data_IF_383834138434
#
_entry.id   IF_383834138434
#
_cell.length_a   1.000
_cell.length_b   1.000
_cell.length_c   1.000
_cell.angle_alpha   90.00
_cell.angle_beta   90.00
_cell.angle_gamma   90.00
#
_symmetry.space_group_name_H-M   'P 1'
#
loop_
_entity.id
_entity.type
_entity.pdbx_description
1 polymer ?
#
# COMPACT_ATOMS: atom_id res chain seq x y z
N UNK A 1 5.67 19.22 12.04
CA UNK A 1 6.06 18.83 10.41
C UNK A 1 5.05 18.08 10.17
N UNK A 2 4.79 18.24 8.42
CA UNK A 2 3.83 17.52 8.15
C UNK A 2 3.98 16.40 7.10
N UNK A 3 4.08 15.58 6.66
CA UNK A 3 4.72 14.22 5.55
C UNK A 3 3.40 14.16 4.57
N UNK A 4 3.30 14.41 3.16
CA UNK A 4 2.61 13.97 2.42
C UNK A 4 2.89 12.82 1.19
N UNK A 5 2.42 12.44 1.02
CA UNK A 5 2.48 11.34 -0.01
C UNK A 5 1.66 11.28 -0.82
N UNK A 6 1.83 11.39 -2.51
CA UNK A 6 1.54 11.37 -3.06
C UNK A 6 1.47 10.42 -4.77
N UNK A 7 0.68 9.98 -5.08
CA UNK A 7 0.70 9.08 -6.37
C UNK A 7 0.14 9.67 -7.78
N UNK A 8 0.66 10.38 -8.05
CA UNK A 8 0.62 10.64 -9.96
C UNK A 8 -0.38 9.41 -10.45
N UNK A 9 -1.48 9.55 -10.98
CA UNK A 9 -1.52 8.37 -12.15
C UNK A 9 -1.17 9.21 -13.79
N UNK A 10 -0.97 10.85 -13.83
CA UNK A 10 0.17 10.68 -15.13
C UNK A 10 0.75 10.16 -15.55
N UNK A 11 0.83 9.65 -17.05
CA UNK A 11 1.98 8.61 -17.28
C UNK A 11 1.51 7.28 -16.70
N UNK A 12 0.15 7.17 -16.42
CA UNK A 12 0.38 5.53 -16.15
C UNK A 12 -0.79 4.38 -16.75
N UNK A 13 -0.56 3.71 -16.93
CA UNK A 13 -1.75 2.74 -17.68
C UNK A 13 -1.42 1.99 -19.24
N UNK A 14 -2.38 2.00 -19.79
CA UNK A 14 -1.91 1.36 -21.23
C UNK A 14 -1.84 2.78 -21.95
N UNK A 15 -0.43 3.18 -22.70
CA UNK A 15 -0.56 4.15 -23.91
C UNK A 15 -0.91 3.29 -25.14
N UNK A 16 -1.68 4.61 -26.03
CA UNK A 16 -1.93 4.34 -27.10
C UNK A 16 -0.68 4.30 -28.14
N UNK A 17 0.61 5.22 -27.58
CA UNK A 17 1.11 5.29 -28.28
C UNK A 17 2.31 5.89 -27.35
N UNK A 18 3.59 6.24 -27.69
CA UNK A 18 4.91 6.72 -27.10
C UNK A 18 4.79 7.76 -27.00
N UNK A 19 3.92 9.07 -28.25
CA UNK A 19 3.88 10.19 -28.39
C UNK A 19 2.61 10.93 -26.91
N UNK A 20 1.71 9.87 -26.85
CA UNK A 20 0.72 10.27 -26.24
C UNK A 20 1.16 10.26 -24.23
N UNK A 21 2.38 9.12 -24.34
CA UNK A 21 3.01 8.96 -23.23
C UNK A 21 3.44 10.36 -22.66
N UNK A 22 4.40 10.49 -24.23
CA UNK A 22 5.51 11.84 -23.53
C UNK A 22 4.26 12.96 -23.23
N UNK A 23 3.05 12.88 -24.09
CA UNK A 23 2.14 14.17 -23.62
C UNK A 23 1.74 14.22 -22.19
N UNK A 24 1.43 12.89 -21.57
CA UNK A 24 1.00 12.64 -20.21
C UNK A 24 2.07 13.09 -19.37
N UNK A 25 3.62 12.70 -19.75
CA UNK A 25 5.27 13.74 -18.61
C UNK A 25 5.24 15.10 -19.14
N UNK A 26 4.81 15.41 -19.87
CA UNK A 26 4.58 16.73 -20.34
C UNK A 26 3.75 17.72 -19.40
N UNK A 27 2.31 16.86 -19.12
CA UNK A 27 1.31 17.38 -18.30
C UNK A 27 1.87 17.19 -17.19
N UNK A 28 2.65 16.35 -16.80
CA UNK A 28 2.71 16.57 -15.01
C UNK A 28 4.02 17.24 -14.65
N UNK A 29 5.10 17.43 -15.85
CA UNK A 29 6.46 18.40 -15.42
C UNK A 29 5.75 19.68 -15.40
N UNK A 30 4.43 20.34 -16.19
CA UNK A 30 3.60 21.56 -16.09
C UNK A 30 3.65 21.62 -14.91
N UNK A 31 2.53 20.90 -13.56
CA UNK A 31 1.81 20.66 -12.85
C UNK A 31 2.86 20.94 -11.81
N UNK A 32 4.49 20.13 -11.87
CA UNK A 32 5.54 20.45 -10.86
C UNK A 32 6.01 21.73 -10.59
N UNK A 33 5.85 21.63 -12.13
CA UNK A 33 6.11 23.34 -12.19
C UNK A 33 5.34 24.66 -11.82
N UNK A 34 3.90 24.49 -11.15
CA UNK A 34 3.39 24.84 -10.84
C UNK A 34 3.60 24.71 -9.63
N UNK A 35 3.12 23.54 -9.11
CA UNK A 35 3.84 23.13 -7.53
C UNK A 35 5.02 23.87 -7.11
N UNK A 36 5.95 24.04 -7.41
CA UNK A 36 7.04 24.67 -6.81
C UNK A 36 6.78 25.60 -6.68
N UNK A 37 6.36 26.44 -7.73
CA UNK A 37 5.93 27.66 -7.72
C UNK A 37 5.03 28.29 -6.51
N UNK A 38 4.05 27.78 -6.61
CA UNK A 38 3.32 27.70 -5.13
C UNK A 38 3.91 27.65 -3.72
N UNK A 39 4.97 26.31 -3.80
CA UNK A 39 5.70 25.90 -2.46
C UNK A 39 6.49 27.16 -2.59
N UNK A 40 7.30 28.06 -3.60
CA UNK A 40 8.34 29.26 -3.16
C UNK A 40 7.35 30.55 -2.68
N UNK A 41 6.20 30.18 -2.71
CA UNK A 41 5.61 31.82 -2.30
C UNK A 41 4.48 31.26 -1.16
N UNK A 42 4.97 30.06 -0.32
CA UNK A 42 3.86 29.97 0.90
C UNK A 42 5.20 30.28 1.84
N UNK A 43 6.71 30.39 1.65
CA UNK A 43 7.45 30.36 2.68
C UNK A 43 7.70 29.43 3.43
N UNK A 44 6.95 28.41 3.63
CA UNK A 44 7.00 27.58 4.40
C UNK A 44 8.30 26.08 4.04
N UNK A 45 9.04 25.95 5.34
CA UNK A 45 10.47 25.21 5.06
C UNK A 45 9.62 23.54 4.43
N UNK A 46 10.14 23.67 3.12
CA UNK A 46 9.70 22.65 2.22
C UNK A 46 10.20 21.72 1.24
N UNK A 47 10.70 20.41 1.39
CA UNK A 47 11.09 19.35 0.84
C UNK A 47 10.52 18.84 -0.44
N UNK A 48 10.04 18.74 -1.35
CA UNK A 48 9.70 18.22 -2.25
C UNK A 48 11.01 16.71 -2.70
N UNK A 49 10.27 15.76 -3.07
CA UNK A 49 11.01 14.38 -3.30
C UNK A 49 10.22 13.62 -4.84
N UNK A 50 10.32 14.34 -5.17
CA UNK A 50 9.59 13.25 -6.88
C UNK A 50 10.59 12.14 -7.21
N UNK A 51 10.04 10.97 -7.47
CA UNK A 51 11.01 9.84 -8.29
C UNK A 51 9.66 9.16 -8.93
N UNK A 52 9.95 8.39 -10.35
CA UNK A 52 9.60 7.59 -10.95
C UNK A 52 9.59 5.99 -10.37
N UNK A 53 8.45 5.00 -9.78
CA UNK A 53 8.36 4.19 -9.49
C UNK A 53 9.04 2.85 -10.33
N UNK A 54 8.63 3.34 -11.43
CA UNK A 54 9.06 1.73 -12.32
C UNK A 54 8.88 2.93 -13.58
N UNK A 55 9.65 2.20 -14.81
CA UNK A 55 9.36 2.59 -16.24
C UNK A 55 8.12 2.11 -16.77
N UNK A 56 7.40 3.22 -17.81
CA UNK A 56 5.98 2.62 -18.62
C UNK A 56 6.75 1.53 -19.34
N UNK A 57 4.76 0.70 -19.37
CA UNK A 57 5.20 -0.73 -19.82
C UNK A 57 5.64 -0.84 -21.36
N UNK A 58 6.33 -0.06 -22.05
CA UNK A 58 6.45 -0.77 -23.38
C UNK A 58 7.59 -1.46 -23.16
N UNK A 59 7.11 -2.45 -24.37
CA UNK A 59 8.18 -3.87 -24.84
C UNK A 59 9.69 -3.24 -25.22
N UNK A 60 9.96 -2.21 -24.31
CA UNK A 60 11.66 -2.36 -24.18
C UNK A 60 12.69 -3.47 -23.87
N UNK A 61 13.71 -3.34 -24.17
CA UNK A 61 15.01 -4.42 -23.69
C UNK A 61 15.96 -3.13 -22.83
N UNK A 62 16.71 -3.74 -22.23
CA UNK A 62 17.80 -3.18 -21.65
C UNK A 62 19.00 -2.82 -22.13
N UNK A 63 19.24 -2.68 -23.32
CA UNK A 63 19.76 -2.81 -24.33
C UNK A 63 19.99 -1.36 -24.75
N UNK A 64 18.15 -1.07 -24.96
CA UNK A 64 17.82 -0.10 -25.77
C UNK A 64 17.87 1.12 -24.77
N UNK A 65 18.14 1.16 -23.33
CA UNK A 65 18.06 2.44 -22.27
C UNK A 65 19.66 2.50 -22.52
N UNK A 66 19.54 4.15 -21.78
CA UNK A 66 21.15 5.22 -21.91
C UNK A 66 21.90 3.21 -20.95
N UNK A 67 21.08 3.59 -19.52
CA UNK A 67 21.52 2.65 -18.47
C UNK A 67 22.20 1.50 -18.64
N UNK A 68 21.46 0.54 -19.52
CA UNK A 68 21.14 -0.80 -19.74
C UNK A 68 20.59 -1.37 -18.65
N UNK A 69 19.60 -0.46 -18.17
CA UNK A 69 18.49 -1.56 -16.83
C UNK A 69 17.42 -0.98 -17.20
N UNK A 70 16.15 -2.04 -17.10
CA UNK A 70 14.88 -1.52 -16.71
C UNK A 70 14.28 -1.52 -15.56
N UNK A 71 15.18 -1.39 -14.62
CA UNK A 71 15.04 -1.70 -13.09
C UNK A 71 15.31 0.28 -12.69
N UNK A 72 16.22 1.28 -13.10
CA UNK A 72 16.48 2.06 -12.58
C UNK A 72 16.13 3.09 -13.04
N UNK A 73 14.96 4.00 -12.27
CA UNK A 73 14.75 5.49 -12.45
C UNK A 73 15.24 6.67 -11.90
N UNK A 74 14.27 7.98 -12.37
CA UNK A 74 15.47 9.21 -11.66
C UNK A 74 14.37 9.36 -10.70
N UNK A 75 15.37 10.20 -9.62
CA UNK A 75 14.81 10.86 -8.36
C UNK A 75 15.09 12.49 -8.38
N UNK A 76 14.60 13.41 -7.80
CA UNK A 76 14.49 14.72 -7.58
C UNK A 76 14.11 15.28 -6.44
N UNK A 77 15.02 15.69 -5.68
CA UNK A 77 14.90 16.47 -4.16
C UNK A 77 14.94 18.08 -4.65
N UNK A 78 14.02 18.38 -4.61
CA UNK A 78 13.94 19.98 -4.42
C UNK A 78 13.31 20.17 -3.03
N UNK A 79 14.18 21.89 -2.66
CA UNK A 79 14.06 22.59 -1.55
C UNK A 79 13.67 23.74 -1.30
N UNK A 80 13.17 24.17 -0.63
CA UNK A 80 13.59 25.67 -0.25
C UNK A 80 14.20 25.64 1.03
N UNK A 81 14.94 25.32 1.79
CA UNK A 81 15.76 24.88 2.95
C UNK A 81 17.26 25.25 2.63
N UNK A 82 17.43 25.44 1.82
CA UNK A 82 19.11 25.21 1.21
C UNK A 82 19.72 24.48 1.24
N UNK A 83 19.67 23.35 1.34
CA UNK A 83 19.87 21.99 1.03
C UNK A 83 21.09 21.86 -0.38
N UNK A 84 21.66 21.48 -0.25
CA UNK A 84 22.85 21.51 -1.07
C UNK A 84 22.57 20.51 -2.12
N UNK A 85 22.94 20.66 -3.50
CA UNK A 85 22.23 19.56 -4.68
C UNK A 85 23.33 18.31 -4.50
N UNK A 86 22.71 17.17 -4.04
CA UNK A 86 23.53 16.36 -4.28
C UNK A 86 23.60 14.78 -5.72
N UNK A 87 23.93 14.92 -5.99
CA UNK A 87 24.16 13.35 -7.04
C UNK A 87 24.26 11.85 -6.60
N UNK A 88 23.83 11.25 -6.13
CA UNK A 88 23.50 9.91 -5.77
C UNK A 88 22.82 9.00 -6.20
N UNK A 89 23.33 7.58 -6.69
CA UNK A 89 22.74 6.62 -6.98
C UNK A 89 22.25 6.26 -5.67
N UNK A 90 21.16 5.68 -5.20
CA UNK A 90 20.67 4.79 -4.50
C UNK A 90 19.34 3.51 -4.57
N UNK A 91 19.85 2.44 -3.87
CA UNK A 91 18.31 1.83 -4.16
C UNK A 91 17.14 2.63 -3.71
N UNK A 92 16.27 1.40 -3.85
CA UNK A 92 14.44 2.49 -3.70
C UNK A 92 14.72 2.43 -2.09
N UNK A 93 14.55 1.29 -1.76
CA UNK A 93 14.67 1.14 -0.14
C UNK A 93 15.80 1.98 0.97
N UNK A 94 16.82 2.72 0.43
CA UNK A 94 18.03 4.19 1.10
C UNK A 94 17.35 5.30 0.48
N UNK A 95 16.09 5.81 -0.20
CA UNK A 95 15.94 6.88 -0.80
C UNK A 95 14.85 7.52 0.69
N UNK A 96 14.49 7.33 1.33
CA UNK A 96 13.93 7.82 2.41
C UNK A 96 14.91 8.04 3.42
N UNK A 97 15.88 7.26 3.47
CA UNK A 97 17.01 7.32 4.26
C UNK A 97 18.24 8.28 4.40
N UNK A 98 18.23 8.76 2.97
CA UNK A 98 19.30 9.38 2.31
C UNK A 98 18.43 10.77 1.95
N UNK A 99 17.48 11.33 2.04
CA UNK A 99 16.56 12.47 2.16
C UNK A 99 16.34 12.73 3.40
N UNK A 100 16.59 12.44 4.43
CA UNK A 100 16.47 12.36 6.06
C UNK A 100 17.59 12.44 6.66
N UNK A 101 19.06 12.15 6.26
CA UNK A 101 20.45 12.22 6.44
C UNK A 101 20.44 13.84 6.01
N UNK A 102 20.41 14.20 4.64
CA UNK A 102 20.11 15.65 4.77
C UNK A 102 19.72 16.75 5.27
N UNK A 103 18.71 16.52 6.07
CA UNK A 103 17.44 17.16 6.65
C UNK A 103 18.13 17.04 8.10
N UNK A 104 19.57 16.04 8.54
CA UNK A 104 19.57 16.46 9.77
C UNK A 104 18.48 15.16 10.81
N UNK A 105 17.80 14.58 10.81
CA UNK A 105 16.65 13.65 10.96
C UNK A 105 17.31 12.04 11.06
N UNK A 106 17.12 11.99 11.77
CA UNK A 106 17.81 10.29 12.48
C UNK A 106 17.66 8.81 13.29
N UNK A 107 15.80 9.61 13.15
CA UNK A 107 15.35 8.85 14.45
C UNK A 107 14.69 7.56 13.51
N UNK A 108 14.53 6.30 14.50
CA UNK A 108 13.91 5.16 13.97
C UNK A 108 15.20 4.37 13.34
N UNK A 109 14.93 2.98 13.59
CA UNK A 109 16.21 1.80 13.81
C UNK A 109 16.57 1.46 12.51
N UNK A 110 15.26 1.63 11.53
CA UNK A 110 15.68 0.97 10.06
C UNK A 110 16.58 2.22 8.92
N UNK A 111 15.94 3.53 9.49
CA UNK A 111 16.54 4.70 9.22
C UNK A 111 18.08 4.52 9.48
N UNK A 112 18.10 4.83 10.75
CA UNK A 112 19.66 5.00 11.28
C UNK A 112 20.67 3.92 10.58
N UNK A 113 20.23 2.27 10.41
CA UNK A 113 20.80 1.91 9.68
C UNK A 113 21.03 1.86 8.12
N UNK A 114 20.40 2.41 7.28
CA UNK A 114 20.41 3.01 6.21
C UNK A 114 21.37 3.59 6.00
N UNK A 115 21.48 5.23 6.69
CA UNK A 115 22.40 6.11 7.00
C UNK A 115 23.57 5.67 7.27
N UNK A 116 23.76 5.07 8.58
CA UNK A 116 25.46 4.49 8.52
C UNK A 116 25.65 4.06 7.28
N UNK A 117 24.91 3.27 6.43
CA UNK A 117 25.21 2.45 5.43
C UNK A 117 25.22 2.61 3.68
N UNK A 118 25.26 3.82 3.97
CA UNK A 118 24.69 5.01 2.89
C UNK A 118 26.16 4.87 1.87
N UNK A 119 27.50 4.93 2.48
CA UNK A 119 28.33 4.72 1.95
C UNK A 119 29.15 3.31 1.44
N UNK A 120 28.77 2.55 2.37
CA UNK A 120 29.15 0.91 2.14
C UNK A 120 28.51 0.08 1.04
N UNK A 121 27.33 0.55 0.69
CA UNK A 121 26.55 -0.09 -0.62
C UNK A 121 27.26 -0.32 -1.91
N UNK A 122 28.36 0.48 -2.08
CA UNK A 122 29.50 0.21 -3.24
C UNK A 122 30.26 -0.44 -2.80
N UNK A 123 31.00 -1.15 -1.14
CA UNK A 123 31.86 -1.86 -1.17
C UNK A 123 31.69 -2.54 -0.37
N UNK A 124 30.40 -3.30 -0.52
CA UNK A 124 30.08 -4.36 0.37
C UNK A 124 28.61 -4.74 0.63
N UNK A 125 27.94 -4.70 -0.84
CA UNK A 125 26.66 -4.80 -0.61
C UNK A 125 25.99 -6.16 -0.22
N UNK A 126 26.66 -7.42 -0.47
CA UNK A 126 25.95 -8.58 0.67
C UNK A 126 26.27 -8.26 1.99
N UNK A 127 27.11 -8.23 2.77
CA UNK A 127 27.14 -7.76 4.03
C UNK A 127 26.16 -6.77 4.33
N UNK A 128 25.83 -5.41 3.91
CA UNK A 128 25.05 -4.60 3.97
C UNK A 128 23.44 -5.38 3.72
N UNK A 129 23.19 -6.15 2.79
CA UNK A 129 21.99 -6.83 2.75
C UNK A 129 21.39 -8.53 3.90
N UNK A 130 22.44 -9.10 3.83
CA UNK A 130 22.03 -9.61 5.30
C UNK A 130 22.37 -8.79 6.84
N UNK A 131 22.92 -8.06 6.77
CA UNK A 131 22.98 -7.09 8.12
C UNK A 131 21.15 -6.39 8.11
N UNK A 132 21.05 -6.44 7.27
CA UNK A 132 19.59 -5.51 6.88
C UNK A 132 18.50 -6.25 7.57
N UNK A 133 18.55 -7.93 6.48
CA UNK A 133 17.65 -9.09 6.65
C UNK A 133 17.68 -9.42 8.07
N UNK A 134 19.20 -9.39 8.66
CA UNK A 134 19.08 -10.02 10.13
C UNK A 134 18.73 -8.95 11.11
N UNK A 135 18.67 -7.53 10.89
CA UNK A 135 17.78 -6.64 12.01
C UNK A 135 16.29 -6.39 11.46
N UNK A 136 15.87 -6.91 10.32
CA UNK A 136 14.62 -6.76 9.87
C UNK A 136 13.63 -8.50 10.55
N UNK A 137 14.50 -9.25 10.73
CA UNK A 137 14.02 -10.70 11.65
C UNK A 137 13.89 -10.11 12.75
N UNK A 138 14.90 -9.60 13.60
CA UNK A 138 14.24 -8.97 15.07
C UNK A 138 13.80 -8.28 15.30
N UNK A 139 13.75 -7.21 13.93
CA UNK A 139 12.53 -6.24 14.80
C UNK A 139 10.96 -6.94 14.82
N UNK A 140 11.05 -8.09 14.00
CA UNK A 140 9.15 -8.48 13.33
C UNK A 140 9.27 -9.57 13.92
N UNK A 141 10.24 -10.76 14.11
CA UNK A 141 9.91 -12.06 14.88
C UNK A 141 11.40 -12.73 15.89
N UNK A 142 11.88 -11.73 15.84
CA UNK A 142 13.22 -11.88 17.09
C UNK A 142 12.63 -11.69 18.09
N UNK A 143 14.12 -11.64 19.23
CA UNK A 143 13.71 -11.13 20.33
C UNK A 143 14.11 -9.58 20.79
N UNK A 144 13.88 -9.18 20.10
CA UNK A 144 13.81 -7.36 19.96
C UNK A 144 15.49 -6.93 20.52
N UNK A 145 16.64 -7.81 20.22
CA UNK A 145 17.55 -7.33 20.83
C UNK A 145 18.14 -5.83 20.42
N UNK A 146 17.89 -5.66 18.81
CA UNK A 146 18.21 -4.03 18.66
C UNK A 146 17.45 -3.01 19.71
N UNK A 147 16.22 -3.46 20.15
CA UNK A 147 15.63 -2.84 21.64
C UNK A 147 15.89 -2.69 22.70
N UNK A 148 16.87 -3.94 23.19
CA UNK A 148 17.01 -4.17 24.22
C UNK A 148 15.99 -5.27 25.14
N UNK A 149 16.08 -6.42 23.86
CA UNK A 149 14.52 -7.40 24.23
C UNK A 149 13.22 -7.49 24.72
N UNK A 150 13.21 -5.27 24.36
CA UNK A 150 11.49 -5.69 24.25
C UNK A 150 11.34 -4.47 23.43
N UNK A 151 9.94 -5.03 23.03
CA UNK A 151 9.78 -3.68 21.48
C UNK A 151 9.10 -2.38 21.97
N UNK A 152 9.49 -1.11 21.93
CA UNK A 152 9.08 -0.24 22.13
C UNK A 152 7.88 0.50 21.91
N UNK A 153 7.23 -0.67 20.93
CA UNK A 153 6.24 -0.15 20.39
C UNK A 153 4.81 -1.36 20.85
N UNK A 154 3.56 -0.48 21.55
CA UNK A 154 2.66 -0.89 21.91
C UNK A 154 1.92 -1.71 20.82
N UNK A 155 1.38 -2.91 21.11
CA UNK A 155 0.31 -3.31 20.01
C UNK A 155 -0.67 -2.61 19.79
N UNK A 156 -0.70 -2.72 18.43
CA UNK A 156 -2.01 -1.73 17.86
C UNK A 156 -3.39 -3.05 17.89
N UNK A 157 -4.51 -1.90 17.79
CA UNK A 157 -5.00 -1.93 17.25
C UNK A 157 -5.77 -2.63 15.66
N UNK A 158 -4.41 -2.42 14.72
CA UNK A 158 -4.57 -2.56 13.58
C UNK A 158 -4.93 -3.75 13.14
N UNK A 159 -6.43 -3.50 12.50
CA UNK A 159 -6.02 -5.12 11.49
C UNK A 159 -6.15 -4.86 10.06
N UNK A 160 -5.52 -5.68 9.31
CA UNK A 160 -5.34 -5.43 7.78
C UNK A 160 -6.25 -6.66 7.81
N UNK A 161 -6.55 -5.89 6.30
CA UNK A 161 -7.76 -6.98 5.53
C UNK A 161 -9.11 -6.31 5.86
N UNK A 162 -10.20 -6.83 5.59
CA UNK A 162 -12.02 -6.12 5.40
C UNK A 162 -12.34 -6.27 6.56
N UNK A 163 -13.15 -5.30 6.94
CA UNK A 163 -13.68 -5.07 8.35
C UNK A 163 -14.88 -6.35 8.37
N UNK A 164 -14.58 -6.74 9.64
CA UNK A 164 -15.16 -7.69 10.29
C UNK A 164 -16.74 -7.76 9.95
N UNK A 165 -17.44 -8.75 9.59
CA UNK A 165 -19.08 -8.36 9.57
C UNK A 165 -19.91 -9.71 10.29
N UNK A 166 -20.76 -8.64 10.88
CA UNK A 166 -21.20 -9.17 12.23
C UNK A 166 -22.74 -9.63 11.63
N UNK A 167 -23.05 -11.06 11.53
CA UNK A 167 -24.49 -11.62 11.24
C UNK A 167 -25.02 -11.60 12.50
N UNK A 168 -25.95 -11.10 12.55
CA UNK A 168 -27.39 -10.12 13.00
C UNK A 168 -28.16 -11.19 13.17
N UNK A 169 -29.33 -10.89 12.82
CA UNK A 169 -30.77 -12.04 13.22
C UNK A 169 -30.79 -12.37 11.61
N UNK A 170 -31.17 -13.54 11.41
CA UNK A 170 -32.20 -14.12 10.28
C UNK A 170 -33.41 -14.38 10.26
N UNK A 171 -33.70 -14.44 9.53
CA UNK A 171 -35.05 -14.21 8.90
C UNK A 171 -35.32 -15.23 8.13
N UNK A 172 -36.36 -16.51 7.81
CA UNK A 172 -36.77 -17.52 7.05
C UNK A 172 -37.97 -16.92 6.62
N UNK A 173 -38.16 -16.91 5.29
CA UNK A 173 -39.59 -17.37 4.57
C UNK A 173 -40.04 -18.26 3.24
N UNK A 174 -40.94 -18.51 3.03
CA UNK A 174 -41.10 -19.79 2.49
C UNK A 174 -40.11 -19.82 1.51
N UNK A 175 -39.30 -19.01 0.70
CA UNK A 175 -38.38 -19.08 -0.83
C UNK A 175 -37.53 -18.18 -0.42
N UNK A 176 -37.03 -17.71 0.94
CA UNK A 176 -36.09 -16.64 0.91
C UNK A 176 -35.66 -16.78 2.05
N UNK A 177 -33.97 -16.42 2.55
CA UNK A 177 -33.70 -16.31 3.85
C UNK A 177 -33.14 -14.66 3.89
N UNK A 178 -33.04 -13.97 4.63
CA UNK A 178 -32.92 -12.64 4.90
C UNK A 178 -31.96 -12.59 5.94
N UNK A 179 -30.91 -12.27 5.99
CA UNK A 179 -29.76 -12.08 7.28
C UNK A 179 -29.26 -10.50 7.64
N UNK A 180 -29.80 -9.86 8.42
CA UNK A 180 -29.51 -8.65 8.66
C UNK A 180 -27.98 -8.60 9.74
N UNK A 181 -27.24 -7.45 9.99
CA UNK A 181 -26.29 -7.15 10.36
C UNK A 181 -25.43 -6.35 9.31
N UNK A 182 -23.74 -6.88 9.16
CA UNK A 182 -22.70 -5.91 8.43
C UNK A 182 -21.84 -5.63 8.90
N UNK A 183 -20.50 -4.89 8.76
CA UNK A 183 -21.37 -4.29 7.54
C UNK A 183 -21.00 -4.50 6.08
N UNK A 184 -22.05 -4.89 5.69
CA UNK A 184 -22.23 -5.88 4.16
C UNK A 184 -21.57 -4.77 3.39
N UNK A 185 -21.41 -5.97 1.81
CA UNK A 185 -21.09 -5.54 0.56
C UNK A 185 -21.87 -6.12 -0.34
N UNK A 186 -21.27 -5.70 -1.75
CA UNK A 186 -21.82 -6.12 -2.93
C UNK A 186 -21.52 -7.88 -3.22
N UNK A 187 -20.78 -8.38 -2.29
CA UNK A 187 -20.07 -9.64 -2.83
C UNK A 187 -19.97 -10.26 -1.35
N UNK A 188 -20.75 -9.90 -0.34
CA UNK A 188 -20.97 -10.73 0.54
C UNK A 188 -21.94 -11.63 0.05
N UNK A 189 -21.75 -12.81 1.01
CA UNK A 189 -22.63 -14.19 0.41
C UNK A 189 -23.47 -14.88 1.03
N UNK A 190 -24.71 -15.25 1.17
CA UNK A 190 -25.27 -15.72 2.11
C UNK A 190 -24.74 -17.17 2.01
N UNK A 191 -24.40 -18.16 3.00
CA UNK A 191 -24.41 -19.53 2.68
C UNK A 191 -25.14 -20.58 3.72
N UNK A 192 -25.35 -21.44 2.80
CA UNK A 192 -26.75 -22.53 3.53
C UNK A 192 -25.56 -23.81 3.64
N UNK A 193 -25.11 -24.24 4.89
CA UNK A 193 -24.77 -25.66 4.94
C UNK A 193 -23.16 -25.29 4.68
N UNK A 194 -22.92 -24.36 4.43
CA UNK A 194 -21.64 -23.67 3.58
C UNK A 194 -21.39 -23.69 2.08
N UNK A 195 -22.33 -24.18 1.71
CA UNK A 195 -22.81 -23.29 0.11
C UNK A 195 -23.23 -21.83 -0.26
N UNK A 196 -22.45 -21.25 -0.97
CA UNK A 196 -22.99 -20.05 -1.17
C UNK A 196 -24.64 -20.23 -1.80
N UNK A 197 -25.67 -19.60 -1.49
CA UNK A 197 -26.41 -18.86 -2.43
C UNK A 197 -27.11 -18.32 -3.05
N UNK A 198 -27.66 -17.89 -4.12
CA UNK A 198 -27.51 -16.88 -5.07
C UNK A 198 -28.22 -15.30 -4.29
N UNK A 199 -27.40 -14.70 -3.84
CA UNK A 199 -27.36 -13.70 -2.35
C UNK A 199 -27.84 -12.02 -3.34
N UNK A 200 -28.79 -11.85 -2.94
CA UNK A 200 -28.59 -10.19 -3.36
C UNK A 200 -28.46 -9.07 -1.97
N UNK A 201 -26.98 -8.57 -2.54
CA UNK A 201 -27.37 -7.20 -1.97
C UNK A 201 -28.45 -6.24 -1.93
N UNK A 202 -28.62 -5.90 -0.51
CA UNK A 202 -29.86 -4.93 -0.53
C UNK A 202 -29.22 -3.64 0.13
N UNK A 203 -28.44 -3.23 1.29
CA UNK A 203 -28.01 -2.92 1.97
C UNK A 203 -26.55 -2.80 2.71
N UNK A 204 -26.14 -2.11 3.39
CA UNK A 204 -24.91 -2.35 4.22
C UNK A 204 -25.43 -3.49 5.22
N UNK A 205 -26.45 -3.10 5.72
CA UNK A 205 -27.16 -4.15 6.87
C UNK A 205 -27.63 -4.69 6.49
N UNK A 206 -28.12 -5.70 5.37
CA UNK A 206 -29.48 -6.36 4.98
C UNK A 206 -28.48 -7.23 3.55
N UNK A 207 -28.85 -8.62 3.47
CA UNK A 207 -28.72 -9.57 2.51
C UNK A 207 -29.73 -10.16 2.15
N UNK A 208 -30.24 -10.90 0.86
CA UNK A 208 -31.39 -11.81 0.99
C UNK A 208 -31.13 -12.87 -0.28
N UNK A 209 -31.52 -13.75 0.56
CA UNK A 209 -30.91 -15.14 -0.91
C UNK A 209 -32.43 -15.47 -1.09
N UNK A 210 -32.48 -15.79 -2.25
CA UNK A 210 -33.45 -16.31 -2.83
C UNK A 210 -33.42 -17.48 -3.33
N UNK A 211 -34.62 -18.34 -3.88
CA UNK A 211 -34.97 -19.83 -3.77
C UNK A 211 -34.44 -20.75 -2.83
N UNK A 212 -33.90 -20.40 -1.41
CA UNK A 212 -33.61 -21.23 -0.51
C UNK A 212 -35.24 -21.29 -0.03
N UNK A 213 -35.30 -22.66 0.42
CA UNK A 213 -36.04 -23.42 1.27
C UNK A 213 -35.82 -23.55 2.28
N UNK A 214 -35.85 -22.70 3.53
CA UNK A 214 -35.11 -23.10 5.04
C UNK A 214 -35.81 -24.54 5.60
N UNK A 215 -34.95 -25.59 5.64
CA UNK A 215 -34.66 -26.80 6.67
C UNK A 215 -34.82 -26.32 8.33
N UNK A 216 -35.49 -26.49 8.90
CA UNK A 216 -35.36 -26.56 10.55
C UNK A 216 -33.68 -27.02 10.88
N UNK A 217 -33.07 -26.91 10.46
CA UNK A 217 -31.73 -27.15 10.96
C UNK A 217 -30.17 -26.53 10.35
N UNK A 218 -30.51 -25.82 9.17
CA UNK A 218 -29.42 -25.24 8.15
C UNK A 218 -28.87 -24.16 9.13
N UNK A 219 -27.59 -24.48 9.14
CA UNK A 219 -26.88 -23.38 9.43
C UNK A 219 -26.58 -22.41 8.29
N UNK A 220 -27.00 -21.34 8.53
CA UNK A 220 -27.04 -20.10 7.62
C UNK A 220 -25.59 -18.94 8.42
N UNK A 221 -24.69 -19.05 7.06
CA UNK A 221 -23.74 -18.06 7.74
C UNK A 221 -23.55 -16.82 6.45
N UNK A 222 -22.50 -16.08 6.66
CA UNK A 222 -22.30 -14.63 6.05
C UNK A 222 -20.63 -15.02 5.43
N UNK A 223 -20.28 -15.03 3.98
CA UNK A 223 -18.85 -15.29 3.75
C UNK A 223 -18.94 -13.43 3.31
N UNK A 224 -17.69 -13.23 3.07
CA UNK A 224 -17.23 -11.92 3.06
C UNK A 224 -16.10 -12.14 1.96
N UNK A 225 -16.93 -12.13 0.28
CA UNK A 225 -15.92 -12.24 -0.40
C UNK A 225 -15.16 -11.27 -1.21
N UNK A 226 -14.31 -11.37 -2.16
CA UNK A 226 -13.73 -10.67 -2.84
C UNK A 226 -14.22 -10.61 -4.63
N UNK A 227 -13.41 -9.18 -5.48
CA UNK A 227 -14.14 -9.63 -6.36
C UNK A 227 -13.99 -10.51 -7.52
N UNK A 228 -12.61 -11.86 -6.75
CA UNK A 228 -12.68 -12.73 -7.62
C UNK A 228 -12.81 -13.57 -6.89
N UNK A 229 -13.71 -13.83 -6.12
CA UNK A 229 -14.91 -14.70 -5.27
C UNK A 229 -13.60 -15.63 -4.42
N UNK A 230 -12.58 -14.47 -4.21
CA UNK A 230 -11.56 -14.57 -3.15
C UNK A 230 -12.49 -15.09 -1.92
N UNK A 231 -12.45 -15.68 -1.03
CA UNK A 231 -12.85 -15.96 0.41
C UNK A 231 -11.94 -15.06 1.40
N UNK A 232 -12.52 -13.88 2.15
CA UNK A 232 -11.90 -12.98 2.76
C UNK A 232 -12.41 -13.65 4.44
N UNK A 233 -13.13 -13.67 4.56
CA UNK A 233 -13.64 -14.24 6.33
C UNK A 233 -15.42 -14.58 6.27
N UNK A 234 -15.47 -15.23 7.51
CA UNK A 234 -17.00 -15.55 7.25
C UNK A 234 -17.06 -14.74 8.56
N UNK A 235 -18.82 -14.27 8.41
CA UNK A 235 -19.01 -13.23 9.56
C UNK A 235 -19.43 -13.86 10.98
N UNK A 236 -18.94 -13.01 11.89
CA UNK A 236 -18.90 -13.60 13.31
C UNK A 236 -20.66 -13.58 13.57
N UNK A 237 -21.12 -14.68 14.61
CA UNK A 237 -22.51 -14.33 14.97
C UNK A 237 -22.11 -13.36 15.99
N UNK A 238 -23.32 -12.67 16.41
CA UNK A 238 -23.78 -11.23 17.75
C UNK A 238 -24.11 -12.56 18.93
N UNK A 239 -22.79 -12.34 19.81
CA UNK A 239 -23.48 -13.20 21.15
C UNK A 239 -24.41 -12.69 21.87
#
# INVERSE_FOLDING_TARGET
SDFVYTISVQGHGKYPSFEYYCEQIHEMDEFVGQLINMLNTRMEPTVLVLYGDHLPGFEWTAQEMENESLFQTKYVVWNNVNLPAVKRNVEAYQLAAHVLNMLDIHEGTMLRFHQRHLDAWDTDTQSYLDAMKLLQYDILYGDHEVYGGESPYQATQLEFGVTPIIQGTTVHNTDQVIVFGGPFNIWSKICVNGKAADTQYYSKTRLIAKGVEPKEKEEITVQQVGRDKIHLGTARKKQ
#
